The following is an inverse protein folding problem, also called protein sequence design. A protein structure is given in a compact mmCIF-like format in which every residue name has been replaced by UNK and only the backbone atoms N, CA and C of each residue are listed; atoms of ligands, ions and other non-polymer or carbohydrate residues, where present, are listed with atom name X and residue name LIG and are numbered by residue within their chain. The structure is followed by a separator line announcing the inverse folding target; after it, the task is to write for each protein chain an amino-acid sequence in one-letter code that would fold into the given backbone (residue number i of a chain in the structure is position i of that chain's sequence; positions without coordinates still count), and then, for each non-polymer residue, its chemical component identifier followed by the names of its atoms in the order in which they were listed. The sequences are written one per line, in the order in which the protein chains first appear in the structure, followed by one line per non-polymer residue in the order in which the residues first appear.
data_IF_377624256679
#
_entry.id   IF_377624256679
#
_cell.length_a   1.000
_cell.length_b   1.000
_cell.length_c   1.000
_cell.angle_alpha   90.00
_cell.angle_beta   90.00
_cell.angle_gamma   90.00
#
_symmetry.space_group_name_H-M   'P 1'
#
loop_
_entity.id
_entity.type
_entity.pdbx_description
1 polymer ?
#
# COMPACT_ATOMS: atom_id res chain seq x y z
N UNK A 1 -21.58 -15.18 21.69
CA UNK A 1 -21.74 -13.65 21.20
C UNK A 1 -20.41 -13.54 20.69
N UNK A 2 -20.82 -13.59 19.03
CA UNK A 2 -19.29 -13.54 18.25
C UNK A 2 -18.64 -11.75 18.18
N UNK A 3 -17.43 -12.02 18.56
CA UNK A 3 -16.74 -11.22 18.40
C UNK A 3 -16.56 -10.93 16.69
N UNK A 4 -17.19 -10.07 16.13
CA UNK A 4 -17.24 -9.15 14.89
C UNK A 4 -15.47 -8.50 14.66
N UNK A 5 -14.54 -9.13 14.34
CA UNK A 5 -13.41 -8.08 14.21
C UNK A 5 -14.32 -6.80 13.36
N UNK A 6 -13.85 -6.20 14.32
CA UNK A 6 -14.16 -4.66 13.43
C UNK A 6 -14.07 -4.76 12.01
N UNK A 7 -14.62 -5.00 10.76
CA UNK A 7 -14.33 -4.73 9.27
C UNK A 7 -13.45 -3.00 8.98
N UNK A 8 -12.27 -3.59 9.08
CA UNK A 8 -11.62 -2.41 8.60
C UNK A 8 -12.20 -1.66 7.55
N UNK A 9 -12.72 -0.40 7.78
CA UNK A 9 -13.49 0.38 6.84
C UNK A 9 -12.32 0.95 5.57
N UNK A 10 -12.41 0.84 4.42
CA UNK A 10 -11.67 1.61 3.53
C UNK A 10 -11.81 2.70 3.47
N UNK A 11 -11.36 3.73 3.97
CA UNK A 11 -11.18 5.34 3.85
C UNK A 11 -10.83 5.77 2.78
N UNK A 12 -11.69 6.91 2.30
CA UNK A 12 -11.10 8.03 1.02
C UNK A 12 -9.34 8.35 1.37
N UNK A 13 -9.07 8.12 2.22
CA UNK A 13 -7.89 8.73 2.46
C UNK A 13 -6.69 7.68 2.34
N UNK A 14 -7.38 6.58 2.88
CA UNK A 14 -6.59 5.30 1.89
C UNK A 14 -6.87 4.72 0.66
N UNK A 15 -7.80 5.28 -0.07
CA UNK A 15 -8.16 5.04 -1.56
C UNK A 15 -7.01 6.02 -2.31
N UNK A 16 -7.03 7.07 -1.87
CA UNK A 16 -5.92 8.17 -2.19
C UNK A 16 -4.50 7.25 -2.63
N UNK A 17 -4.25 7.12 -1.42
CA UNK A 17 -2.52 6.57 -1.26
C UNK A 17 -2.28 5.47 -1.88
N UNK A 18 -3.94 4.56 -2.14
CA UNK A 18 -3.51 3.22 -3.50
C UNK A 18 -3.76 3.42 -4.48
N UNK A 19 -4.50 5.46 -4.98
CA UNK A 19 -4.05 5.90 -6.64
C UNK A 19 -2.80 6.15 -6.33
N UNK A 20 -2.15 7.46 -5.97
CA UNK A 20 -0.79 7.86 -5.25
C UNK A 20 -0.10 7.13 -5.62
N UNK A 21 0.31 5.45 -4.85
CA UNK A 21 1.28 4.66 -5.26
C UNK A 21 1.48 3.58 -6.60
N UNK A 22 -0.23 3.84 -7.53
CA UNK A 22 -0.09 3.42 -8.61
C UNK A 22 0.55 4.58 -9.17
N UNK A 23 0.58 5.73 -9.28
CA UNK A 23 1.10 6.41 -10.01
C UNK A 23 2.38 6.75 -9.82
N UNK A 24 2.90 6.49 -8.57
CA UNK A 24 4.46 6.36 -8.20
C UNK A 24 5.02 5.59 -8.78
N UNK A 25 4.24 4.05 -9.07
CA UNK A 25 5.14 2.97 -9.68
C UNK A 25 5.03 3.14 -11.33
N UNK A 26 4.05 3.71 -11.70
CA UNK A 26 4.34 4.05 -13.12
C UNK A 26 5.45 4.91 -13.29
N UNK A 27 5.16 6.03 -12.71
CA UNK A 27 6.01 7.65 -13.44
C UNK A 27 7.28 7.51 -12.18
N UNK A 28 7.55 6.61 -11.33
CA UNK A 28 8.40 7.26 -10.54
C UNK A 28 8.43 8.23 -9.44
N UNK A 29 8.62 7.97 -8.14
CA UNK A 29 8.72 8.76 -7.12
C UNK A 29 8.62 10.49 -6.92
N UNK A 30 9.09 11.01 -7.47
CA UNK A 30 9.14 12.38 -7.96
C UNK A 30 10.23 12.99 -6.93
N UNK A 31 9.95 14.14 -6.20
CA UNK A 31 10.88 14.55 -5.31
C UNK A 31 10.17 14.36 -3.71
N UNK A 32 10.96 13.47 -2.61
CA UNK A 32 10.67 12.95 -1.12
C UNK A 32 10.25 14.10 -0.36
N UNK A 33 10.71 15.17 -0.81
CA UNK A 33 10.88 16.58 0.26
C UNK A 33 9.22 16.97 0.13
N UNK A 34 8.69 16.72 -1.10
CA UNK A 34 7.07 17.21 -1.20
C UNK A 34 6.09 16.56 0.02
N UNK A 35 6.34 15.43 0.45
CA UNK A 35 5.95 15.00 1.27
C UNK A 35 5.33 14.48 2.54
N UNK A 36 4.31 14.34 2.89
CA UNK A 36 3.76 14.39 4.42
C UNK A 36 4.60 13.06 5.04
N UNK A 37 4.93 13.19 6.17
CA UNK A 37 5.70 11.41 6.91
C UNK A 37 4.41 10.40 6.99
N UNK A 38 3.20 10.68 6.99
CA UNK A 38 2.51 9.85 6.78
C UNK A 38 2.45 9.20 5.62
N UNK A 39 2.62 10.55 4.59
CA UNK A 39 2.37 9.75 3.29
C UNK A 39 3.06 8.90 3.01
N UNK A 40 4.63 9.34 3.25
CA UNK A 40 5.85 8.32 3.09
C UNK A 40 5.55 6.99 3.84
N UNK A 41 5.08 7.06 4.82
CA UNK A 41 4.93 5.49 5.96
C UNK A 41 3.55 4.60 4.68
N UNK A 42 2.51 5.57 4.77
CA UNK A 42 1.36 4.98 3.49
C UNK A 42 2.45 4.14 2.52
N UNK A 43 2.71 5.13 1.57
CA UNK A 43 3.66 4.42 0.49
C UNK A 43 4.38 3.10 0.71
N UNK A 44 5.49 3.21 1.55
CA UNK A 44 6.34 2.22 2.27
C UNK A 44 5.64 1.21 2.57
N UNK A 45 4.57 0.85 3.95
CA UNK A 45 3.80 0.18 3.76
C UNK A 45 2.70 -0.30 2.26
N UNK A 46 2.48 -0.25 1.13
CA UNK A 46 1.58 -0.45 0.12
C UNK A 46 3.38 -0.85 -0.80
N UNK A 47 4.17 -1.07 -0.55
CA UNK A 47 5.54 -1.22 -1.34
C UNK A 47 5.81 -2.95 -1.07
N UNK A 48 5.67 -2.83 0.67
CA UNK A 48 5.45 -4.02 1.40
C UNK A 48 5.05 -5.48 0.87
N UNK A 49 3.68 -4.41 1.16
CA UNK A 49 2.92 -5.68 0.87
C UNK A 49 2.21 -5.91 -0.41
N UNK A 50 2.77 -4.98 -1.26
CA UNK A 50 2.95 -5.75 -3.24
C UNK A 50 3.66 -6.59 -3.44
N UNK A 51 5.32 -6.30 -2.59
CA UNK A 51 6.37 -7.35 -2.88
C UNK A 51 5.85 -8.79 -2.10
N UNK A 52 5.08 -8.43 -0.77
CA UNK A 52 5.12 -9.91 0.17
C UNK A 52 3.64 -10.51 -0.84
N UNK A 53 2.47 -9.90 -1.78
CA UNK A 53 1.75 -10.66 -2.21
C UNK A 53 2.16 -11.48 -3.60
N UNK A 54 3.15 -10.57 -3.90
CA UNK A 54 4.02 -10.79 -5.44
C UNK A 54 4.65 -11.82 -5.36
N UNK A 55 5.60 -12.07 -4.07
CA UNK A 55 6.37 -13.37 -3.72
C UNK A 55 5.56 -14.55 -3.40
N UNK A 56 4.05 -14.79 -2.85
CA UNK A 56 3.20 -15.91 -2.39
C UNK A 56 2.89 -15.83 -4.05
N UNK A 57 2.47 -14.85 -4.99
CA UNK A 57 2.11 -15.06 -6.13
C UNK A 57 2.73 -15.91 -6.86
N UNK A 58 4.14 -16.07 -6.98
CA UNK A 58 5.43 -16.80 -7.37
C UNK A 58 5.25 -18.16 -6.79
N UNK A 59 4.75 -18.37 -5.68
CA UNK A 59 4.96 -19.91 -5.39
C UNK A 59 6.48 -20.15 -5.07
N UNK A 60 6.83 -21.15 -3.88
CA UNK A 60 7.68 -22.16 -3.89
C UNK A 60 7.48 -22.85 -5.47
N UNK A 61 8.74 -23.05 -6.07
CA UNK A 61 8.69 -23.51 -7.61
C UNK A 61 8.48 -24.62 -7.40
N UNK A 62 7.54 -24.98 -8.68
CA UNK A 62 7.92 -27.44 -8.60
C UNK A 62 9.48 -27.35 -9.02
#
# INVERSE_FOLDING_TARGET
MAHRCPKTEITAESVAWLDQWAVWRLTGRGSLTDWSAKDLEAMAFLEQEWERMSNEARGPGD
#
